data_IF_681835104996
#
_entry.id   IF_681835104996
#
_cell.length_a   1.000
_cell.length_b   1.000
_cell.length_c   1.000
_cell.angle_alpha   90.00
_cell.angle_beta   90.00
_cell.angle_gamma   90.00
#
_symmetry.space_group_name_H-M   'P 1'
#
loop_
_entity.id
_entity.type
_entity.pdbx_description
1 polymer ?
#
# COMPACT_ATOMS: atom_id res chain seq x y z
N UNK A 1 -12.78 -17.55 -6.22
CA UNK A 1 -13.38 -16.49 -6.27
C UNK A 1 -13.52 -15.60 -5.04
N UNK A 2 -12.56 -14.65 -4.07
CA UNK A 2 -12.52 -14.28 -3.23
C UNK A 2 -12.52 -12.72 -3.73
N UNK A 3 -14.14 -12.61 -3.68
CA UNK A 3 -14.35 -11.31 -3.69
C UNK A 3 -13.78 -10.49 -2.07
N UNK A 4 -13.31 -9.48 -2.61
CA UNK A 4 -12.44 -8.81 -1.26
C UNK A 4 -13.83 -8.39 -0.53
N UNK A 5 -14.13 -9.21 0.69
CA UNK A 5 -15.64 -9.29 1.47
C UNK A 5 -15.66 -8.00 1.56
N UNK A 6 -17.08 -7.42 2.28
CA UNK A 6 -17.56 -5.96 2.39
C UNK A 6 -16.41 -5.51 3.61
N UNK A 7 -15.98 -6.74 4.36
CA UNK A 7 -15.21 -6.86 5.80
C UNK A 7 -13.82 -6.65 5.97
N UNK A 8 -13.45 -7.59 4.76
CA UNK A 8 -11.91 -7.02 3.85
C UNK A 8 -11.36 -6.03 3.66
N UNK A 9 -12.74 -5.57 3.01
CA UNK A 9 -12.84 -3.98 2.15
C UNK A 9 -12.72 -2.71 3.01
N UNK A 10 -13.91 -3.00 4.19
CA UNK A 10 -13.96 -2.31 5.42
C UNK A 10 -12.51 -2.22 6.58
N UNK A 11 -12.01 -3.51 6.98
CA UNK A 11 -10.54 -3.29 7.69
C UNK A 11 -9.88 -2.51 6.83
N UNK A 12 -9.58 -2.60 5.47
CA UNK A 12 -8.35 -1.00 4.81
C UNK A 12 -8.87 0.14 5.30
N UNK A 13 -10.32 0.28 4.79
CA UNK A 13 -10.54 1.80 5.13
C UNK A 13 -10.48 1.87 6.74
N UNK A 14 -10.64 0.92 7.84
CA UNK A 14 -10.69 1.74 9.16
C UNK A 14 -8.90 1.74 9.31
N UNK A 15 -8.04 1.41 8.56
CA UNK A 15 -6.52 1.49 8.73
C UNK A 15 -6.18 2.68 8.37
N UNK A 16 -7.21 3.17 6.62
CA UNK A 16 -6.81 4.86 6.65
C UNK A 16 -7.39 5.72 7.75
N UNK A 17 -8.89 5.49 7.87
CA UNK A 17 -9.51 6.04 8.96
C UNK A 17 -8.37 6.49 10.18
N UNK A 18 -7.92 4.84 10.52
CA UNK A 18 -6.62 5.57 11.48
C UNK A 18 -6.18 6.40 11.08
N UNK A 19 -5.48 6.35 10.71
CA UNK A 19 -4.42 7.51 10.11
C UNK A 19 -4.46 8.69 10.24
N UNK A 20 -5.45 8.70 9.47
CA UNK A 20 -6.37 10.20 9.75
C UNK A 20 -6.92 11.03 11.16
N UNK A 21 -7.24 10.06 11.81
CA UNK A 21 -7.20 10.32 13.54
C UNK A 21 -6.03 10.27 14.19
N UNK A 22 -5.04 10.14 13.80
CA UNK A 22 -3.71 9.87 14.25
C UNK A 22 -2.88 11.41 14.24
N UNK A 23 -3.47 11.72 11.96
CA UNK A 23 -2.68 13.27 12.23
C UNK A 23 -3.70 14.17 12.19
N UNK A 24 -4.65 14.11 12.98
CA UNK A 24 -5.74 14.82 13.74
C UNK A 24 -4.85 15.29 15.40
N UNK A 25 -4.55 14.13 15.76
CA UNK A 25 -3.73 14.29 16.97
C UNK A 25 -2.39 14.53 16.84
N UNK A 26 -2.23 15.12 15.62
CA UNK A 26 -0.45 15.72 16.06
C UNK A 26 0.29 14.68 16.08
N UNK A 27 0.26 13.30 15.52
CA UNK A 27 1.49 12.11 15.57
C UNK A 27 1.72 11.69 14.56
N UNK A 28 2.60 12.57 13.52
CA UNK A 28 2.57 12.95 12.31
C UNK A 28 3.76 11.36 11.96
N UNK A 29 4.32 10.95 12.62
CA UNK A 29 5.66 9.68 12.50
C UNK A 29 4.47 8.28 12.17
N UNK A 30 3.64 8.74 13.13
CA UNK A 30 2.79 7.40 13.26
C UNK A 30 1.77 7.41 11.97
N UNK A 31 1.56 8.50 11.38
CA UNK A 31 0.88 8.74 10.32
C UNK A 31 1.34 7.93 9.19
N UNK A 32 2.46 8.08 9.09
CA UNK A 32 3.19 7.25 8.00
C UNK A 32 3.70 6.23 8.03
N UNK A 33 3.66 5.75 9.44
CA UNK A 33 4.08 4.27 9.67
C UNK A 33 2.62 3.74 8.77
N UNK A 34 1.48 4.10 9.63
CA UNK A 34 0.28 3.36 9.28
C UNK A 34 -0.14 3.30 7.96
N UNK A 35 0.66 4.30 7.20
CA UNK A 35 0.00 4.09 5.57
C UNK A 35 0.40 3.36 5.20
N UNK A 36 1.13 2.26 5.72
CA UNK A 36 1.47 1.39 4.56
C UNK A 36 1.06 0.00 4.81
N UNK A 37 -0.13 -0.26 6.14
CA UNK A 37 -0.53 -0.75 6.35
C UNK A 37 -2.00 -1.38 5.45
N UNK A 38 -2.73 -0.50 4.78
CA UNK A 38 -3.52 -0.38 3.81
C UNK A 38 -3.47 -0.74 2.32
N UNK A 39 -2.28 -0.07 2.31
CA UNK A 39 -1.68 -0.56 0.66
C UNK A 39 -0.81 -2.42 0.42
N UNK A 40 -0.32 -2.56 1.64
CA UNK A 40 0.07 -3.57 1.60
C UNK A 40 -0.82 -5.03 1.57
N UNK A 41 -2.04 -4.56 2.73
CA UNK A 41 -2.87 -5.52 2.77
C UNK A 41 -3.91 -5.83 1.74
N UNK A 42 -3.83 -4.80 1.13
CA UNK A 42 -4.74 -4.26 -0.44
C UNK A 42 -3.72 -5.18 -1.31
N UNK A 43 -2.82 -4.97 -1.66
CA UNK A 43 -1.81 -5.30 -3.20
C UNK A 43 -1.38 -6.90 -2.67
N UNK A 44 -1.37 -7.31 -1.00
CA UNK A 44 -1.81 -8.86 -0.89
C UNK A 44 -3.01 -9.91 -1.31
N UNK A 45 -4.23 -9.17 -1.11
CA UNK A 45 -5.35 -9.24 -1.45
C UNK A 45 -5.37 -9.59 -2.85
N UNK A 46 -4.54 -8.58 -3.71
CA UNK A 46 -4.81 -8.90 -5.35
C UNK A 46 -4.28 -9.92 -5.28
N UNK A 47 -3.22 -10.21 -4.94
CA UNK A 47 -2.37 -11.26 -5.39
C UNK A 47 -2.88 -12.88 -5.01
N UNK A 48 -3.85 -12.63 -3.91
CA UNK A 48 -4.69 -13.97 -3.59
C UNK A 48 -5.80 -14.20 -4.81
N UNK A 49 -6.25 -12.89 -5.49
CA UNK A 49 -7.38 -12.84 -6.64
C UNK A 49 -6.89 -13.22 -7.47
N UNK A 50 -5.51 -12.77 -8.02
CA UNK A 50 -5.46 -13.03 -9.33
C UNK A 50 -4.45 -14.47 -9.47
N UNK A 51 -3.93 -14.48 -8.52
CA UNK A 51 -2.92 -16.09 -8.18
C UNK A 51 -3.72 -17.22 -7.94
N UNK A 52 -4.32 -16.80 -7.02
CA UNK A 52 -5.11 -17.82 -6.08
C UNK A 52 -4.39 -19.13 -5.14
N UNK A 53 -3.34 -18.22 -4.57
CA UNK A 53 -2.03 -18.17 -4.02
C UNK A 53 -1.87 -17.30 -2.78
N UNK A 54 -1.06 -18.44 -1.91
CA UNK A 54 -0.89 -17.12 -0.38
C UNK A 54 0.12 -16.16 -0.84
N UNK A 55 0.22 -15.38 -0.15
CA UNK A 55 0.86 -13.70 -0.74
C UNK A 55 2.32 -14.05 -0.33
N UNK A 56 3.08 -13.69 -0.83
CA UNK A 56 5.16 -13.81 -0.54
C UNK A 56 4.81 -13.37 0.90
N UNK A 57 5.94 -13.71 2.08
CA UNK A 57 6.31 -13.42 2.81
C UNK A 57 7.31 -12.32 2.69
N UNK A 58 6.85 -11.10 2.27
CA UNK A 58 7.40 -9.93 2.10
C UNK A 58 6.37 -8.50 2.54
N UNK A 59 7.24 -7.48 2.50
CA UNK A 59 6.86 -6.11 3.49
C UNK A 59 6.83 -5.18 1.92
N UNK A 60 7.63 -5.30 0.68
CA UNK A 60 7.86 -4.97 -0.02
C UNK A 60 6.20 -5.13 -1.54
N UNK A 61 5.84 -4.20 -0.96
CA UNK A 61 4.39 -3.72 -2.07
C UNK A 61 5.46 -4.06 -3.74
N UNK A 62 6.68 -3.52 -3.85
CA UNK A 62 7.18 -3.67 -4.89
C UNK A 62 7.02 -5.22 -5.87
N UNK A 63 7.75 -6.29 -4.62
CA UNK A 63 7.93 -7.48 -4.77
C UNK A 63 6.88 -7.72 -4.64
N UNK A 64 5.89 -8.08 -4.39
CA UNK A 64 4.39 -8.73 -4.31
C UNK A 64 4.10 -8.55 -5.54
N UNK A 65 3.45 -7.30 -5.88
CA UNK A 65 3.69 -6.71 -7.53
C UNK A 65 4.25 -7.75 -9.04
N UNK A 66 5.65 -7.82 -8.36
CA UNK A 66 6.30 -8.49 -9.54
C UNK A 66 6.16 -9.39 -9.49
N UNK A 67 5.66 -10.49 -8.36
CA UNK A 67 5.28 -11.59 -8.02
C UNK A 67 4.02 -12.10 -8.66
N UNK A 68 2.64 -11.24 -9.17
CA UNK A 68 1.89 -11.05 -9.56
C UNK A 68 2.10 -11.02 -11.37
N UNK A 69 3.07 -10.19 -11.74
CA UNK A 69 3.43 -9.99 -13.27
C UNK A 69 4.05 -11.62 -13.83
N UNK A 70 4.93 -12.16 -12.52
CA UNK A 70 5.13 -12.99 -12.73
C UNK A 70 4.46 -14.66 -13.02
N UNK A 71 3.60 -14.69 -12.15
CA UNK A 71 2.09 -15.55 -11.89
C UNK A 71 1.47 -15.27 -12.93
N UNK A 72 1.22 -13.99 -13.29
CA UNK A 72 -0.23 -13.66 -14.64
C UNK A 72 0.45 -12.75 -15.30
N UNK A 73 1.02 -12.66 -16.59
CA UNK A 73 2.08 -12.23 -17.26
C UNK A 73 0.67 -11.10 -17.64
N UNK A 74 -0.54 -11.91 -18.52
CA UNK A 74 -1.43 -11.27 -19.18
C UNK A 74 -2.74 -10.91 -18.38
N UNK A 75 -2.81 -10.69 -17.25
CA UNK A 75 -3.55 -10.19 -16.57
C UNK A 75 -4.44 -8.82 -16.88
N UNK A 76 -3.16 -8.00 -16.93
CA UNK A 76 -3.62 -6.74 -17.82
C UNK A 76 -4.35 -6.47 -19.29
N UNK A 77 -5.39 -6.52 -19.39
CA UNK A 77 -5.55 -5.76 -19.99
C UNK A 77 -4.88 -4.24 -21.35
N UNK A 78 -4.55 -3.59 -20.36
CA UNK A 78 -4.03 -2.37 -20.88
C UNK A 78 -2.47 -2.49 -19.90
N UNK A 79 -1.95 -3.49 -20.34
CA UNK A 79 -0.64 -3.58 -19.76
C UNK A 79 0.67 -2.01 -19.85
N UNK A 80 0.38 -1.49 -20.08
CA UNK A 80 1.00 -0.24 -20.66
C UNK A 80 0.83 0.83 -19.44
N UNK A 81 -0.71 1.05 -19.24
CA UNK A 81 -1.00 1.73 -18.25
C UNK A 81 -1.02 1.35 -17.07
N UNK A 82 -0.99 0.21 -16.75
CA UNK A 82 -0.56 -0.27 -15.75
C UNK A 82 0.50 -0.12 -15.34
N UNK A 83 1.80 -0.42 -16.54
CA UNK A 83 2.79 -0.31 -16.43
C UNK A 83 3.39 1.29 -15.04
N UNK A 84 3.13 2.39 -16.43
CA UNK A 84 3.03 3.55 -16.25
C UNK A 84 2.35 4.21 -14.73
N UNK A 85 1.68 3.48 -14.28
CA UNK A 85 0.95 3.50 -12.99
C UNK A 85 2.05 3.25 -11.83
N UNK A 86 2.34 2.22 -11.98
CA UNK A 86 3.45 1.14 -11.23
C UNK A 86 4.94 1.81 -11.10
N UNK A 87 5.38 2.75 -12.20
CA UNK A 87 6.22 3.19 -12.14
C UNK A 87 5.69 5.00 -11.49
N UNK A 88 5.04 5.52 -11.83
CA UNK A 88 4.52 6.50 -11.12
C UNK A 88 4.56 6.61 -9.14
N UNK A 89 3.73 5.36 -8.95
CA UNK A 89 3.72 4.93 -7.67
C UNK A 89 4.98 4.34 -6.72
N UNK A 90 6.11 4.29 -7.66
CA UNK A 90 7.26 2.99 -7.39
C UNK A 90 8.13 3.64 -6.55
N UNK A 91 8.60 5.34 -6.32
CA UNK A 91 9.16 5.83 -5.25
C UNK A 91 8.14 6.02 -3.93
N UNK A 92 7.12 6.11 -3.95
CA UNK A 92 6.15 6.12 -2.58
C UNK A 92 5.93 4.66 -1.96
N UNK A 93 6.14 3.44 -2.59
CA UNK A 93 6.36 2.33 -2.45
C UNK A 93 7.98 2.15 -1.32
N UNK A 94 8.48 2.52 -1.59
CA UNK A 94 10.04 2.31 -1.34
C UNK A 94 9.84 3.37 -0.22
N UNK A 95 9.29 4.35 0.12
CA UNK A 95 8.94 5.50 0.63
C UNK A 95 8.23 4.45 1.89
N UNK A 96 6.75 4.22 2.05
CA UNK A 96 6.45 3.87 2.79
C UNK A 96 7.12 2.29 3.47
N UNK A 97 7.73 1.37 2.62
CA UNK A 97 8.47 0.39 3.52
C UNK A 97 9.74 1.24 4.21
N UNK A 98 10.55 1.69 3.81
CA UNK A 98 10.91 2.86 4.67
C UNK A 98 10.56 3.38 5.74
N UNK A 99 9.52 4.02 6.11
CA UNK A 99 8.79 4.70 7.29
C UNK A 99 8.10 3.43 7.90
N UNK A 100 7.66 2.03 7.54
CA UNK A 100 7.15 0.57 8.25
C UNK A 100 8.50 0.41 9.00
N UNK A 101 9.72 0.68 8.86
CA UNK A 101 10.67 -0.48 8.23
C UNK A 101 12.07 0.46 9.92
N UNK A 102 11.55 2.17 9.83
CA UNK A 102 11.79 2.69 10.69
C UNK A 102 11.74 2.65 12.16
N UNK A 103 10.20 2.48 12.64
CA UNK A 103 9.75 2.57 13.63
C UNK A 103 10.36 1.23 14.41
N UNK A 104 11.24 -0.14 13.77
CA UNK A 104 11.86 -1.03 14.67
C UNK A 104 13.06 -0.21 14.82
N UNK A 105 13.96 0.52 14.61
CA UNK A 105 14.99 0.98 15.01
C UNK A 105 14.96 2.01 15.36
N UNK A 106 15.52 2.68 16.78
CA UNK A 106 15.26 3.90 17.49
C UNK A 106 15.71 4.50 17.35
N UNK A 107 17.61 4.63 16.56
CA UNK A 107 18.17 5.76 15.45
C UNK A 107 17.07 5.85 14.55
N UNK A 108 16.92 5.19 13.78
CA UNK A 108 15.64 5.95 11.99
C UNK A 108 14.32 6.58 12.99
N UNK A 109 13.98 6.08 14.21
CA UNK A 109 12.82 6.78 14.51
C UNK A 109 12.98 8.16 15.09
N UNK A 110 14.16 8.34 15.54
CA UNK A 110 15.01 9.79 15.94
C UNK A 110 15.30 10.75 15.01
N UNK A 111 15.93 10.03 13.74
CA UNK A 111 15.79 10.62 12.58
C UNK A 111 14.52 11.39 11.86
N UNK A 112 13.75 10.93 11.59
CA UNK A 112 12.30 10.81 11.32
C UNK A 112 11.68 11.28 11.71
N UNK A 113 11.52 11.31 13.34
CA UNK A 113 10.56 12.07 13.71
C UNK A 113 11.48 13.46 13.68
N UNK A 114 12.52 14.30 13.31
CA UNK A 114 12.96 15.63 13.09
C UNK A 114 12.66 16.02 11.31
N UNK A 115 12.36 15.20 10.49
CA UNK A 115 12.11 15.29 9.50
C UNK A 115 10.82 15.39 9.10
N UNK A 116 9.56 14.28 9.53
CA UNK A 116 8.24 14.19 9.23
C UNK A 116 7.44 14.74 10.15
N UNK A 117 6.99 16.22 9.38
CA UNK A 117 6.49 17.26 10.11
C UNK A 117 5.17 16.34 9.85
N UNK A 118 3.83 17.91 9.75
CA UNK A 118 1.98 18.09 9.72
C UNK A 118 2.20 17.44 7.81
N UNK A 119 3.41 18.43 7.29
CA UNK A 119 2.89 18.67 5.36
C UNK A 119 3.32 17.13 5.22
N UNK A 120 4.68 16.72 5.34
CA UNK A 120 5.32 15.56 5.01
C UNK A 120 3.90 14.06 5.50
N UNK A 121 3.71 14.61 6.67
CA UNK A 121 2.64 13.47 6.61
C UNK A 121 0.95 12.94 5.96
N UNK A 122 0.75 14.82 5.76
CA UNK A 122 -0.41 14.92 5.29
C UNK A 122 -0.53 14.17 3.64
N UNK A 123 0.78 14.44 2.96
CA UNK A 123 1.15 14.34 1.52
C UNK A 123 1.08 12.88 1.35
N UNK A 124 1.61 12.10 2.64
CA UNK A 124 1.82 10.90 2.18
C UNK A 124 0.31 9.94 2.88
N UNK A 125 -0.16 10.40 3.32
CA UNK A 125 -1.92 9.82 3.72
C UNK A 125 -2.54 10.06 2.31
N UNK A 126 -2.91 11.42 1.82
CA UNK A 126 -3.29 11.98 0.67
C UNK A 126 -2.71 11.08 -0.50
N UNK A 127 -1.41 10.75 -0.81
CA UNK A 127 -1.43 9.90 -1.75
C UNK A 127 -1.43 8.03 -1.23
N UNK A 128 -1.56 8.00 -0.49
CA UNK A 128 -1.90 6.74 0.25
C UNK A 128 -3.62 6.41 -0.05
N UNK A 129 -4.35 7.89 0.16
CA UNK A 129 -5.69 7.51 -0.82
C UNK A 129 -5.81 6.96 -2.00
N UNK A 130 -5.13 8.13 -2.82
CA UNK A 130 -5.22 8.04 -4.13
C UNK A 130 -4.73 6.41 -4.99
N UNK A 131 -3.20 6.02 -4.27
CA UNK A 131 -2.73 4.70 -4.34
C UNK A 131 -3.85 3.91 -3.82
N UNK A 132 -4.46 3.94 -3.03
CA UNK A 132 -5.54 2.90 -2.56
C UNK A 132 -6.93 2.77 -3.22
N UNK A 133 -7.21 4.00 -4.05
CA UNK A 133 -8.18 3.58 -5.41
C UNK A 133 -7.72 3.20 -6.56
N UNK A 134 -6.50 3.18 -7.24
CA UNK A 134 -5.96 2.77 -7.98
C UNK A 134 -5.94 1.45 -7.71
N UNK A 135 -5.72 1.16 -6.41
CA UNK A 135 -5.41 -0.60 -6.19
C UNK A 135 -6.35 -1.17 -6.24
N UNK A 136 -8.27 -0.53 -5.69
CA UNK A 136 -9.31 -1.20 -5.63
C UNK A 136 -9.57 -1.40 -7.26
N UNK A 137 -9.12 -0.30 -8.12
CA UNK A 137 -10.17 -0.44 -9.55
C UNK A 137 -8.39 -2.01 -10.36
N UNK A 138 -8.02 -2.02 -9.84
CA UNK A 138 -7.07 -3.48 -10.43
C UNK A 138 -7.96 -4.78 -10.24
N UNK A 139 -8.99 -4.32 -9.29
CA UNK A 139 -9.77 -6.16 -9.41
C UNK A 139 -11.11 -6.28 -10.31
N UNK A 140 -11.09 -5.38 -11.64
CA UNK A 140 -11.72 -5.44 -12.41
C UNK A 140 -10.86 -6.70 -13.42
N UNK A 141 -9.66 -6.50 -13.18
CA UNK A 141 -8.98 -8.04 -14.22
C UNK A 141 -9.08 -9.44 -13.73
N UNK A 142 -9.57 -9.26 -12.75
CA UNK A 142 -9.52 -10.74 -11.52
C UNK A 142 -10.51 -11.53 -12.80
N UNK A 143 -9.19 -12.72 -13.09
CA UNK A 143 -9.86 -14.18 -13.56
C UNK A 143 -11.43 -14.29 -13.14
N UNK A 144 -12.35 -15.09 -14.16
CA UNK A 144 -13.83 -15.65 -13.88
C UNK A 144 -13.83 -16.58 -13.03
#
# INVERSE_FOLDING_TARGET
MIILDKKQKYSYWEDIETARAILSAGRYLYVVFMCQQPIEKLVKGLYVLFCEEEPPRTHSISMVFKKIIEFQPDIFEDLEAYRKKREQYGSFFVKLLAYYIAERYPSYKEKLSQTVDRQEATEVLTTTEEVFKWLLSLKQYAPE
#
